data_IF_975849753914
#
_entry.id   IF_975849753914
#
_cell.length_a   1.000
_cell.length_b   1.000
_cell.length_c   1.000
_cell.angle_alpha   90.00
_cell.angle_beta   90.00
_cell.angle_gamma   90.00
#
_symmetry.space_group_name_H-M   'P 1'
#
loop_
_entity.id
_entity.type
_entity.pdbx_description
1 polymer ?
#
# COMPACT_ATOMS: atom_id res chain seq x y z
N UNK A 1 -4.85 7.38 39.07
CA UNK A 1 -4.44 9.04 38.82
C UNK A 1 -4.52 8.95 37.47
N UNK A 2 -5.49 8.91 36.66
CA UNK A 2 -4.94 8.89 35.14
C UNK A 2 -5.98 10.32 34.72
N UNK A 3 -5.16 11.19 33.93
CA UNK A 3 -5.53 12.72 33.60
C UNK A 3 -6.45 12.39 31.71
N UNK A 4 -7.49 12.66 31.85
CA UNK A 4 -8.49 12.62 30.56
C UNK A 4 -8.05 13.06 29.35
N UNK A 5 -8.02 11.87 28.30
CA UNK A 5 -7.45 12.15 26.94
C UNK A 5 -8.78 13.06 25.79
N UNK A 6 -8.17 14.09 25.82
CA UNK A 6 -9.26 15.20 24.75
C UNK A 6 -9.25 14.09 23.25
N UNK A 7 -10.62 14.18 22.48
CA UNK A 7 -10.59 13.42 21.74
C UNK A 7 -11.01 14.87 20.81
N UNK A 8 -10.30 14.73 19.74
CA UNK A 8 -10.49 15.56 18.35
C UNK A 8 -11.61 15.30 17.58
N UNK A 9 -12.82 16.03 17.88
CA UNK A 9 -13.73 16.36 16.75
C UNK A 9 -13.48 16.41 15.67
N UNK A 10 -13.08 15.41 14.19
CA UNK A 10 -13.54 15.75 12.80
C UNK A 10 -14.54 15.64 12.35
N UNK A 11 -15.86 16.81 13.04
CA UNK A 11 -16.70 16.55 12.33
C UNK A 11 -16.93 17.29 11.39
N UNK A 12 -17.45 16.79 10.24
CA UNK A 12 -17.98 17.08 8.68
C UNK A 12 -19.21 17.32 8.56
N UNK A 13 -19.00 19.29 8.97
CA UNK A 13 -20.73 20.25 8.81
C UNK A 13 -21.10 20.59 7.64
N UNK A 14 -21.97 18.93 7.50
CA UNK A 14 -23.12 19.53 5.93
C UNK A 14 -23.35 20.84 6.54
N UNK A 15 -23.22 22.18 5.74
CA UNK A 15 -24.06 23.19 5.86
C UNK A 15 -24.73 23.04 4.62
N UNK A 16 -26.44 22.86 5.07
CA UNK A 16 -27.57 22.91 3.99
C UNK A 16 -27.77 24.79 4.07
N UNK A 17 -27.46 25.44 2.98
CA UNK A 17 -27.71 26.81 2.40
C UNK A 17 -29.17 26.39 1.57
N UNK A 18 -30.45 26.66 2.68
CA UNK A 18 -31.15 26.93 1.68
C UNK A 18 -32.05 28.14 1.27
N UNK A 19 -31.52 28.05 0.07
CA UNK A 19 -31.96 29.71 -0.29
C UNK A 19 -33.32 29.93 -1.05
N UNK A 20 -34.51 30.11 -0.39
CA UNK A 20 -35.36 30.38 -1.20
C UNK A 20 -35.13 31.56 -1.78
N UNK A 21 -35.83 31.73 -2.99
CA UNK A 21 -35.80 33.13 -3.62
C UNK A 21 -36.97 32.84 -4.60
N UNK A 22 -38.24 33.24 -4.36
CA UNK A 22 -38.86 33.45 -5.30
C UNK A 22 -38.91 34.75 -6.47
N UNK A 23 -38.93 34.45 -7.92
CA UNK A 23 -38.62 35.36 -8.89
C UNK A 23 -39.14 35.20 -10.48
N UNK A 24 -40.01 34.79 -10.76
CA UNK A 24 -40.80 35.07 -12.29
C UNK A 24 -39.66 35.84 -13.17
N UNK A 25 -38.87 35.35 -14.13
CA UNK A 25 -38.94 35.94 -15.47
C UNK A 25 -38.59 34.99 -16.24
N UNK A 26 -39.10 35.05 -17.49
CA UNK A 26 -38.85 33.83 -18.78
C UNK A 26 -37.80 34.41 -19.47
N UNK A 27 -36.65 33.47 -19.85
CA UNK A 27 -35.64 33.56 -20.29
C UNK A 27 -34.56 32.25 -20.57
N UNK A 28 -35.15 31.81 -21.43
CA UNK A 28 -34.60 30.41 -21.80
C UNK A 28 -33.27 30.64 -21.79
N UNK A 29 -32.34 30.13 -21.39
CA UNK A 29 -30.80 29.82 -21.51
C UNK A 29 -30.91 28.34 -20.77
N UNK A 30 -29.96 27.98 -21.61
CA UNK A 30 -29.28 26.46 -21.95
C UNK A 30 -28.21 26.22 -20.74
N UNK A 31 -28.44 25.72 -19.83
CA UNK A 31 -27.72 25.80 -18.63
C UNK A 31 -26.92 24.34 -18.51
N UNK A 32 -26.07 24.51 -19.54
CA UNK A 32 -24.87 23.35 -19.29
C UNK A 32 -24.31 22.81 -17.97
N UNK A 33 -25.37 21.78 -17.17
CA UNK A 33 -24.94 21.34 -16.17
C UNK A 33 -23.64 20.15 -16.52
N UNK A 34 -22.36 21.01 -15.96
CA UNK A 34 -21.37 20.21 -15.57
C UNK A 34 -21.52 19.04 -14.95
N UNK A 35 -22.04 18.47 -15.23
CA UNK A 35 -21.44 16.56 -14.38
C UNK A 35 -20.02 16.97 -14.26
N UNK A 36 -19.26 17.13 -13.08
CA UNK A 36 -18.12 16.66 -12.63
C UNK A 36 -18.00 15.37 -12.15
N UNK A 37 -18.06 14.58 -12.82
CA UNK A 37 -17.87 13.11 -12.96
C UNK A 37 -16.88 13.13 -11.90
N UNK A 38 -16.82 13.14 -10.34
CA UNK A 38 -15.52 12.34 -9.60
C UNK A 38 -15.75 11.08 -10.39
N UNK A 39 -14.43 10.99 -11.39
CA UNK A 39 -13.42 10.24 -11.91
C UNK A 39 -13.10 9.50 -10.16
N UNK A 40 -13.92 7.97 -9.74
CA UNK A 40 -13.61 7.29 -9.43
C UNK A 40 -12.38 6.28 -10.13
N UNK A 41 -10.82 7.18 -9.74
CA UNK A 41 -9.99 6.09 -10.24
C UNK A 41 -10.50 4.32 -9.58
N UNK A 42 -11.05 3.66 -10.99
CA UNK A 42 -10.92 2.43 -10.36
C UNK A 42 -9.44 1.84 -10.34
N UNK A 43 -9.12 1.50 -8.69
CA UNK A 43 -7.62 0.98 -8.52
C UNK A 43 -7.69 -0.32 -9.39
N UNK A 44 -7.11 0.08 -10.68
CA UNK A 44 -7.22 -1.18 -11.41
C UNK A 44 -6.40 -2.16 -10.97
N UNK A 45 -6.29 -3.33 -11.36
CA UNK A 45 -5.66 -4.73 -10.91
C UNK A 45 -5.08 -4.66 -9.54
N UNK A 46 -5.93 -6.35 -9.22
CA UNK A 46 -5.93 -6.52 -7.61
C UNK A 46 -3.93 -7.06 -7.65
N UNK A 47 -3.41 -7.20 -8.50
CA UNK A 47 -2.36 -7.38 -8.41
C UNK A 47 -0.95 -6.47 -8.53
N UNK A 48 -1.45 -5.32 -9.03
CA UNK A 48 -0.48 -4.11 -8.35
C UNK A 48 -0.23 -3.36 -7.67
N UNK A 49 0.67 -3.04 -6.48
CA UNK A 49 0.77 -2.64 -5.62
C UNK A 49 1.59 -0.81 -5.45
N UNK A 50 1.08 -0.34 -5.11
CA UNK A 50 1.95 1.28 -5.11
C UNK A 50 2.24 1.32 -3.87
N UNK A 51 3.60 1.67 -3.34
CA UNK A 51 4.01 1.67 -2.03
C UNK A 51 5.01 2.97 -2.19
N UNK A 52 4.84 3.76 -1.35
CA UNK A 52 5.82 5.53 -1.01
C UNK A 52 6.72 4.86 -0.36
N UNK A 53 8.00 5.28 -1.54
CA UNK A 53 9.58 5.07 -0.69
C UNK A 53 9.63 5.58 0.85
N UNK A 54 8.63 6.53 0.72
CA UNK A 54 9.12 7.09 2.83
C UNK A 54 8.46 5.53 4.21
N UNK A 55 7.67 5.36 2.92
CA UNK A 55 6.94 4.54 4.22
C UNK A 55 7.95 2.85 4.14
N UNK A 56 8.67 2.77 3.40
CA UNK A 56 9.99 1.39 3.69
C UNK A 56 11.16 1.88 4.65
N UNK A 57 10.92 1.83 5.79
CA UNK A 57 12.32 2.28 6.48
C UNK A 57 13.39 1.69 6.06
N UNK A 58 14.53 2.66 6.13
CA UNK A 58 15.68 2.48 6.09
C UNK A 58 16.05 0.98 7.03
N UNK A 59 16.90 0.47 6.62
CA UNK A 59 17.74 -0.94 7.19
C UNK A 59 16.40 -2.19 8.15
N UNK A 60 15.04 -1.99 7.16
CA UNK A 60 13.80 -2.47 7.28
C UNK A 60 12.97 -2.79 6.06
N UNK A 61 11.74 -2.78 6.47
CA UNK A 61 10.98 -3.29 5.11
C UNK A 61 9.47 -2.99 5.59
N UNK A 62 8.41 -2.64 4.63
CA UNK A 62 7.09 -2.91 4.91
C UNK A 62 6.11 -4.15 3.75
N UNK A 63 5.36 -4.34 4.89
CA UNK A 63 4.61 -6.18 3.76
C UNK A 63 3.15 -4.79 3.04
N UNK A 64 3.36 -5.47 1.99
CA UNK A 64 1.80 -5.06 1.22
C UNK A 64 1.64 -5.89 0.19
N UNK A 65 0.44 -6.05 0.57
CA UNK A 65 -0.37 -7.02 0.12
C UNK A 65 -0.14 -8.81 -0.20
N UNK A 66 0.58 -8.56 -1.12
CA UNK A 66 1.48 -10.35 -1.29
C UNK A 66 2.96 -9.65 -1.18
N UNK A 67 3.41 -9.01 -0.95
CA UNK A 67 5.12 -8.54 -1.44
C UNK A 67 5.34 -7.96 0.37
N UNK A 68 6.69 -8.34 0.02
CA UNK A 68 7.34 -7.68 0.98
C UNK A 68 8.58 -6.46 0.16
N UNK A 69 8.36 -5.19 0.79
CA UNK A 69 9.48 -4.39 0.16
C UNK A 69 10.66 -4.10 1.37
N UNK A 70 11.54 -3.77 0.68
CA UNK A 70 12.56 -3.52 2.07
C UNK A 70 13.37 -2.49 1.47
N UNK A 71 14.29 -1.98 2.09
CA UNK A 71 15.24 -0.77 2.00
C UNK A 71 16.43 -1.12 3.00
N UNK A 72 17.57 -2.49 2.43
CA UNK A 72 18.42 -2.68 3.26
C UNK A 72 19.47 -1.41 3.52
N UNK A 73 19.77 -0.23 2.85
CA UNK A 73 20.44 0.97 2.70
C UNK A 73 19.80 1.87 2.09
N UNK A 74 19.76 3.14 2.61
CA UNK A 74 19.49 4.15 2.25
C UNK A 74 19.14 4.40 0.42
N UNK A 75 17.87 4.34 0.16
CA UNK A 75 17.91 4.52 -1.65
C UNK A 75 18.04 3.08 -2.46
N UNK A 76 18.41 2.20 -1.55
CA UNK A 76 18.36 0.84 -2.35
C UNK A 76 16.94 -0.03 -1.86
N UNK A 77 16.59 -0.39 -2.94
CA UNK A 77 14.94 -0.94 -2.45
C UNK A 77 14.82 -2.65 -2.79
N UNK A 78 14.61 -3.47 -2.51
CA UNK A 78 13.78 -4.85 -2.97
C UNK A 78 12.66 -4.99 -2.79
N UNK A 79 11.91 -5.82 -3.82
CA UNK A 79 11.21 -6.74 -3.49
C UNK A 79 10.37 -7.97 -3.74
N UNK A 80 10.13 -8.68 -2.77
CA UNK A 80 9.66 -9.83 -3.04
C UNK A 80 8.34 -10.49 -3.03
N UNK A 81 7.73 -11.82 -3.28
CA UNK A 81 6.54 -12.57 -2.99
C UNK A 81 6.59 -12.48 -1.31
N UNK A 82 5.90 -12.57 -0.71
CA UNK A 82 5.56 -12.67 0.57
C UNK A 82 5.27 -14.46 0.59
N UNK A 83 4.88 -14.86 -0.25
CA UNK A 83 4.90 -16.55 0.16
C UNK A 83 6.00 -17.05 0.63
N UNK A 84 5.82 -17.57 1.80
CA UNK A 84 7.23 -18.65 2.63
C UNK A 84 7.55 -19.73 1.60
N UNK A 85 8.88 -20.21 1.12
CA UNK A 85 9.02 -21.22 0.11
C UNK A 85 9.04 -22.47 0.93
N UNK A 86 8.49 -22.38 2.46
CA UNK A 86 8.58 -23.40 3.08
C UNK A 86 7.16 -24.41 2.92
N UNK A 87 5.78 -23.48 2.89
CA UNK A 87 4.46 -24.07 2.63
C UNK A 87 3.64 -22.97 2.36
N UNK A 88 4.07 -22.03 1.31
CA UNK A 88 3.09 -21.08 1.04
C UNK A 88 2.61 -20.20 1.55
N UNK A 89 2.99 -19.99 2.86
CA UNK A 89 2.27 -19.24 3.93
C UNK A 89 2.98 -17.69 3.44
N UNK A 90 1.78 -16.46 3.73
CA UNK A 90 2.54 -15.52 3.80
C UNK A 90 3.63 -15.04 5.10
N UNK A 91 4.46 -14.52 4.69
CA UNK A 91 5.52 -14.16 5.74
C UNK A 91 4.84 -13.16 7.05
N UNK A 92 5.43 -13.20 8.06
CA UNK A 92 4.00 -12.62 9.07
C UNK A 92 4.66 -10.88 9.46
N UNK A 93 6.64 -10.61 8.86
CA UNK A 93 6.17 -9.36 9.74
C UNK A 93 7.86 -9.22 9.38
N UNK A 94 8.35 -8.32 9.39
CA UNK A 94 10.36 -7.60 8.97
C UNK A 94 10.54 -7.13 10.83
N UNK A 95 11.20 -7.90 11.40
CA UNK A 95 12.51 -7.21 12.11
C UNK A 95 13.97 -7.05 12.21
N UNK A 96 14.18 -5.59 12.10
CA UNK A 96 15.32 -5.27 11.50
C UNK A 96 15.34 -5.71 10.12
N UNK A 97 16.95 -6.24 9.75
CA UNK A 97 17.00 -6.78 8.90
C UNK A 97 16.93 -8.21 8.46
N UNK A 98 15.71 -8.61 9.10
CA UNK A 98 15.24 -9.78 8.73
C UNK A 98 13.52 -10.44 8.06
N UNK A 99 13.27 -10.69 7.27
CA UNK A 99 11.91 -11.31 7.10
C UNK A 99 11.18 -12.36 7.86
N UNK A 100 10.92 -12.05 8.72
CA UNK A 100 10.09 -13.58 9.19
C UNK A 100 8.60 -14.15 9.12
N UNK A 101 8.94 -15.34 8.94
CA UNK A 101 7.41 -16.32 8.93
C UNK A 101 7.23 -17.09 10.02
N UNK A 102 6.44 -16.88 10.68
CA UNK A 102 6.07 -16.82 12.07
C UNK A 102 5.31 -18.75 12.66
N UNK A 103 5.01 -18.78 11.01
CA UNK A 103 3.79 -19.99 10.66
C UNK A 103 5.25 -21.69 11.35
N UNK A 104 6.57 -21.07 11.01
CA UNK A 104 7.63 -22.49 11.26
C UNK A 104 9.46 -21.31 11.65
N UNK A 105 9.17 -20.34 11.96
CA UNK A 105 10.29 -19.54 12.45
C UNK A 105 11.64 -19.28 11.51
N UNK A 106 10.82 -19.57 9.76
CA UNK A 106 11.68 -19.09 8.64
C UNK A 106 12.55 -18.04 9.07
N UNK A 107 13.81 -17.92 8.76
CA UNK A 107 14.03 -16.16 8.68
C UNK A 107 14.56 -15.81 7.28
N UNK A 108 14.74 -14.97 6.66
CA UNK A 108 15.20 -14.53 5.52
C UNK A 108 16.07 -12.71 5.38
N UNK A 109 16.78 -12.78 4.88
CA UNK A 109 17.35 -11.28 4.58
C UNK A 109 16.98 -10.40 3.83
N UNK A 110 16.56 -9.30 4.24
CA UNK A 110 15.78 -8.06 3.63
C UNK A 110 16.81 -7.48 2.29
N UNK A 111 17.77 -8.06 2.13
CA UNK A 111 18.68 -7.27 1.07
C UNK A 111 18.88 -8.34 -0.16
N UNK A 112 18.71 -9.75 0.47
CA UNK A 112 19.16 -11.03 -0.84
C UNK A 112 17.90 -11.81 -1.02
N UNK A 113 16.65 -11.64 0.13
CA UNK A 113 15.66 -12.45 -0.03
C UNK A 113 16.20 -14.25 0.77
N UNK A 114 17.75 -14.27 0.79
CA UNK A 114 18.22 -15.68 1.48
C UNK A 114 17.56 -15.90 2.68
N UNK A 115 17.68 -17.12 2.62
CA UNK A 115 17.59 -18.10 3.65
C UNK A 115 18.13 -17.61 5.31
N UNK A 116 18.27 -17.38 6.23
CA UNK A 116 19.18 -16.99 7.37
C UNK A 116 19.35 -18.24 8.16
N UNK A 117 17.14 -18.16 8.21
CA UNK A 117 17.00 -19.66 9.70
C UNK A 117 16.24 -20.81 8.82
N UNK A 118 16.19 -21.63 8.83
CA UNK A 118 15.23 -22.53 8.08
C UNK A 118 13.62 -22.56 9.00
N UNK A 119 12.71 -23.38 8.51
CA UNK A 119 12.84 -24.85 8.06
C UNK A 119 13.10 -24.85 6.11
N UNK A 120 12.95 -23.20 5.35
CA UNK A 120 12.88 -22.90 4.18
C UNK A 120 13.87 -23.33 3.71
N UNK A 121 14.48 -24.13 2.27
CA UNK A 121 15.37 -24.12 1.86
C UNK A 121 15.49 -23.65 0.57
N UNK A 122 14.64 -22.59 0.48
CA UNK A 122 15.12 -21.85 -0.87
C UNK A 122 14.74 -20.04 -0.36
N UNK A 123 15.33 -19.17 -1.14
CA UNK A 123 15.38 -18.03 -0.93
C UNK A 123 13.77 -17.49 -1.20
N UNK A 124 13.20 -15.95 -0.52
CA UNK A 124 12.14 -15.67 -1.33
C UNK A 124 12.15 -15.61 -2.64
N UNK A 125 11.25 -15.54 -3.61
CA UNK A 125 11.11 -15.04 -4.86
C UNK A 125 11.01 -13.53 -5.23
N UNK A 126 12.07 -12.99 -5.88
CA UNK A 126 12.23 -11.50 -6.48
C UNK A 126 10.32 -11.15 -7.03
N UNK A 127 10.28 -10.10 -6.46
CA UNK A 127 9.31 -9.57 -7.49
C UNK A 127 9.73 -8.23 -8.19
N UNK A 128 9.32 -8.28 -9.23
CA UNK A 128 9.56 -6.84 -10.54
C UNK A 128 8.95 -5.84 -9.72
N UNK A 129 9.43 -4.60 -9.90
CA UNK A 129 8.82 -3.02 -9.67
C UNK A 129 9.65 -2.42 -10.56
N UNK A 130 8.95 -1.24 -10.58
CA UNK A 130 9.60 0.06 -11.26
C UNK A 130 9.23 1.21 -10.16
N UNK A 131 9.97 2.49 -10.80
CA UNK A 131 9.84 3.43 -9.61
C UNK A 131 9.35 4.73 -10.50
N UNK A 132 8.15 5.38 -10.03
CA UNK A 132 7.95 6.70 -10.41
C UNK A 132 7.73 7.55 -9.09
N UNK A 133 8.84 8.18 -9.70
CA UNK A 133 8.79 9.48 -8.86
C UNK A 133 9.34 8.69 -7.43
N UNK A 134 8.83 9.20 -6.39
CA UNK A 134 8.87 8.37 -4.92
C UNK A 134 7.90 7.19 -4.75
N UNK A 135 7.29 7.04 -6.05
CA UNK A 135 6.28 5.80 -5.46
C UNK A 135 7.18 4.42 -6.24
N UNK A 136 7.16 3.48 -5.59
CA UNK A 136 7.04 2.12 -5.69
C UNK A 136 6.20 1.40 -6.54
N UNK A 137 6.15 0.75 -7.85
CA UNK A 137 5.05 -0.29 -8.89
C UNK A 137 5.21 -1.30 -8.53
N UNK A 138 4.76 -2.08 -7.65
CA UNK A 138 5.18 -3.77 -7.71
C UNK A 138 4.22 -4.30 -8.69
N UNK A 139 4.08 -5.45 -9.38
CA UNK A 139 3.12 -6.18 -10.01
C UNK A 139 3.49 -7.71 -10.46
N UNK A 140 2.64 -7.85 -10.19
CA UNK A 140 2.57 -9.81 -10.95
C UNK A 140 3.04 -9.15 -12.71
N UNK A 141 3.95 -10.27 -12.70
CA UNK A 141 4.27 -10.67 -14.37
C UNK A 141 3.00 -11.20 -14.76
N UNK A 142 2.46 -10.89 -16.18
CA UNK A 142 1.30 -11.50 -16.90
C UNK A 142 1.21 -12.71 -17.19
N UNK A 143 2.61 -13.15 -17.42
CA UNK A 143 2.88 -14.87 -17.54
C UNK A 143 2.73 -15.91 -16.75
N UNK A 144 2.33 -15.08 -15.26
CA UNK A 144 1.85 -15.67 -13.76
C UNK A 144 0.60 -16.22 -13.71
N UNK A 145 -0.53 -15.39 -13.93
CA UNK A 145 -1.62 -15.33 -14.04
C UNK A 145 -2.65 -16.52 -14.50
#
# INVERSE_FOLDING_TARGET
>A
MYPDGEASPHACTRRTLIHTSLGLSAGATLAVVGLSGCSMERSGDSDTQRVQKSDVPVGGGALVGWYVVTQPAAGTFHAYYAACPHAGVKVSRIEGQDIVCDSHGARFSTDSGAVLKGPAKKSLTPAPFTTDGDVLVISMPKDKQ
#
